data_IF_073983715686
#
_entry.id   IF_073983715686
#
_cell.length_a   1.000
_cell.length_b   1.000
_cell.length_c   1.000
_cell.angle_alpha   90.00
_cell.angle_beta   90.00
_cell.angle_gamma   90.00
#
_symmetry.space_group_name_H-M   'P 1'
#
loop_
_entity.id
_entity.type
_entity.pdbx_description
1 polymer ?
#
# COMPACT_ATOMS: atom_id res chain seq x y z
N UNK A 1 -23.99 -32.26 2.10
CA UNK A 1 -25.42 -31.68 1.80
C UNK A 1 -23.92 -30.05 1.29
N UNK A 2 -24.18 -29.66 0.12
CA UNK A 2 -23.46 -28.62 -0.02
C UNK A 2 -24.33 -27.49 0.89
N UNK A 3 -23.76 -26.62 1.73
CA UNK A 3 -24.35 -25.34 1.82
C UNK A 3 -23.94 -24.17 1.02
N UNK A 4 -24.80 -23.96 0.25
CA UNK A 4 -24.99 -22.79 -0.57
C UNK A 4 -25.12 -21.23 0.40
N UNK A 5 -24.32 -21.00 0.70
CA UNK A 5 -23.53 -19.54 1.22
C UNK A 5 -24.14 -18.18 0.67
N UNK A 6 -25.10 -18.05 0.60
CA UNK A 6 -25.73 -16.37 0.01
C UNK A 6 -24.76 -14.92 0.34
N UNK A 7 -25.32 -14.50 -0.53
CA UNK A 7 -24.30 -12.95 -0.94
C UNK A 7 -24.19 -12.51 0.56
N UNK A 8 -22.80 -12.65 0.40
CA UNK A 8 -21.69 -12.02 1.60
C UNK A 8 -22.36 -10.52 1.84
N UNK A 9 -22.64 -10.09 3.19
CA UNK A 9 -23.49 -8.87 3.67
C UNK A 9 -21.64 -8.04 3.34
N UNK A 10 -21.92 -6.97 2.74
CA UNK A 10 -20.88 -5.91 2.47
C UNK A 10 -20.27 -5.75 4.41
N UNK A 11 -18.58 -5.47 3.89
CA UNK A 11 -18.23 -5.55 5.50
C UNK A 11 -19.16 -4.07 6.56
N UNK A 12 -19.57 -4.20 7.75
CA UNK A 12 -19.84 -2.96 8.37
C UNK A 12 -19.50 -1.72 8.23
N UNK A 13 -19.31 -1.01 7.53
CA UNK A 13 -19.38 0.36 6.85
C UNK A 13 -19.06 0.24 5.35
N UNK A 14 -19.87 0.04 4.40
CA UNK A 14 -20.11 0.24 3.31
C UNK A 14 -21.26 1.22 3.13
N UNK A 15 -20.46 2.31 3.30
CA UNK A 15 -21.22 3.91 3.48
C UNK A 15 -21.33 4.42 2.31
N UNK A 16 -22.63 3.99 1.34
CA UNK A 16 -23.47 4.33 -0.04
C UNK A 16 -23.47 5.82 -0.24
N UNK A 17 -22.76 6.60 0.49
CA UNK A 17 -22.82 7.86 -0.04
C UNK A 17 -23.04 8.27 -1.33
N UNK A 18 -23.83 9.02 -1.25
CA UNK A 18 -24.13 9.60 -2.86
C UNK A 18 -23.51 10.90 -3.10
N UNK A 19 -22.38 11.21 -2.31
CA UNK A 19 -21.47 12.70 -2.02
C UNK A 19 -19.95 11.73 -1.13
N UNK A 20 -19.79 10.75 -1.32
CA UNK A 20 -18.76 10.26 -1.41
C UNK A 20 -17.34 10.25 -1.77
N UNK A 21 -16.34 10.05 -0.81
CA UNK A 21 -14.61 10.49 -1.72
C UNK A 21 -14.53 8.46 -2.56
N UNK A 22 -13.92 8.49 -3.52
CA UNK A 22 -13.36 7.24 -3.96
C UNK A 22 -12.02 6.96 -3.46
N UNK A 23 -12.74 5.56 -2.48
CA UNK A 23 -10.83 5.03 -2.18
C UNK A 23 -11.06 3.44 -2.53
N UNK A 24 -9.71 3.04 -1.85
CA UNK A 24 -9.14 1.41 -2.52
C UNK A 24 -9.34 0.57 -1.50
N UNK A 25 -9.58 -0.73 -0.91
CA UNK A 25 -9.67 -1.31 -0.45
C UNK A 25 -8.55 -2.00 -1.03
N UNK A 26 -7.64 -2.32 -0.17
CA UNK A 26 -5.85 -3.80 -0.68
C UNK A 26 -6.46 -4.31 0.54
N UNK A 27 -7.27 -5.73 -0.28
CA UNK A 27 -7.35 -6.76 0.71
C UNK A 27 -6.09 -7.54 0.94
N UNK A 28 -6.04 -8.47 2.09
CA UNK A 28 -5.48 -9.12 2.83
C UNK A 28 -5.13 -10.49 1.99
N UNK A 29 -4.42 -11.48 1.94
CA UNK A 29 -4.41 -12.42 1.72
C UNK A 29 -4.90 -13.67 2.23
N UNK A 30 -5.78 -13.53 3.36
CA UNK A 30 -6.93 -14.41 3.94
C UNK A 30 -8.15 -13.66 3.06
N UNK A 31 -9.02 -12.94 2.43
CA UNK A 31 -9.42 -12.15 1.77
C UNK A 31 -9.56 -13.19 0.51
N UNK A 32 -8.78 -12.68 -0.25
CA UNK A 32 -8.30 -12.85 -1.41
C UNK A 32 -8.52 -14.39 -1.48
N UNK A 33 -7.91 -15.06 -0.46
CA UNK A 33 -7.51 -16.74 -0.67
C UNK A 33 -8.62 -17.72 -0.28
N UNK A 34 -9.56 -17.17 1.09
CA UNK A 34 -10.60 -17.97 1.57
C UNK A 34 -11.94 -17.13 1.07
N UNK A 35 -11.79 -15.99 0.51
CA UNK A 35 -13.54 -15.06 0.04
C UNK A 35 -13.57 -14.85 -0.97
N UNK A 36 -12.34 -15.16 -1.54
CA UNK A 36 -12.25 -14.97 -3.26
C UNK A 36 -12.23 -13.22 -3.63
N UNK A 37 -11.84 -12.27 -2.59
CA UNK A 37 -12.20 -10.92 -2.83
C UNK A 37 -11.08 -10.68 -3.62
N UNK A 38 -11.10 -9.62 -4.87
CA UNK A 38 -9.78 -9.13 -5.50
C UNK A 38 -8.78 -8.71 -4.57
N UNK A 39 -7.52 -8.36 -5.25
CA UNK A 39 -6.60 -7.56 -4.64
C UNK A 39 -6.59 -6.27 -4.01
N UNK A 40 -7.86 -5.66 -4.96
CA UNK A 40 -7.68 -4.35 -4.66
C UNK A 40 -9.91 -3.98 -4.95
N UNK A 41 -10.15 -3.50 -4.43
CA UNK A 41 -11.40 -2.97 -4.47
C UNK A 41 -11.88 -1.90 -4.13
N UNK A 42 -12.31 -0.99 -5.24
CA UNK A 42 -12.77 0.05 -5.45
C UNK A 42 -14.01 0.81 -4.29
N UNK A 43 -13.81 1.60 -3.48
CA UNK A 43 -15.21 1.92 -2.71
C UNK A 43 -15.35 2.91 -2.58
N UNK A 44 -16.61 3.55 -1.82
CA UNK A 44 -16.91 4.68 -2.02
C UNK A 44 -17.03 4.79 0.25
N UNK A 45 -16.50 6.36 0.33
CA UNK A 45 -16.50 6.27 1.99
C UNK A 45 -17.30 7.80 2.14
N UNK A 46 -18.05 8.18 3.03
CA UNK A 46 -17.97 9.43 3.48
C UNK A 46 -16.43 10.54 3.35
N UNK A 47 -16.66 11.71 3.26
CA UNK A 47 -15.92 12.59 3.39
C UNK A 47 -15.19 13.23 4.92
N UNK A 48 -16.78 12.67 6.12
CA UNK A 48 -16.28 12.79 7.62
C UNK A 48 -15.39 11.28 7.68
N UNK A 49 -15.26 10.68 7.02
CA UNK A 49 -14.55 9.12 7.54
C UNK A 49 -13.27 9.41 8.56
N UNK A 50 -13.51 8.51 9.25
CA UNK A 50 -12.15 9.06 10.03
C UNK A 50 -10.98 8.87 9.65
N UNK A 51 -10.42 8.49 8.72
CA UNK A 51 -9.24 8.67 7.78
C UNK A 51 -8.59 9.60 7.95
N UNK A 52 -9.22 10.90 7.15
CA UNK A 52 -9.05 12.56 6.82
C UNK A 52 -8.72 12.80 8.66
N UNK A 53 -8.62 12.58 9.21
CA UNK A 53 -8.60 13.07 10.29
C UNK A 53 -7.85 12.92 11.50
N UNK A 54 -7.43 11.50 11.25
CA UNK A 54 -6.43 10.82 12.59
C UNK A 54 -4.99 9.58 11.25
N UNK A 55 -4.91 9.98 10.46
CA UNK A 55 -4.10 9.48 9.02
C UNK A 55 -3.10 10.55 8.96
N UNK A 56 -2.21 10.63 8.77
CA UNK A 56 -1.08 11.78 7.89
C UNK A 56 -0.88 10.84 6.67
N UNK A 57 -0.09 11.54 5.59
CA UNK A 57 0.28 10.74 4.03
C UNK A 57 1.11 10.05 4.60
N UNK A 58 1.93 9.13 3.65
CA UNK A 58 2.95 8.53 4.32
C UNK A 58 4.40 8.85 3.46
N UNK A 59 4.86 9.01 4.73
CA UNK A 59 6.17 9.70 3.80
C UNK A 59 6.86 9.34 2.34
N UNK A 60 6.35 8.29 1.84
CA UNK A 60 6.75 8.50 0.17
C UNK A 60 6.07 9.42 -0.33
N UNK A 61 4.70 9.11 -0.12
CA UNK A 61 3.60 10.00 -0.87
C UNK A 61 3.71 11.13 -0.96
N UNK A 62 3.89 11.68 0.77
CA UNK A 62 4.03 13.31 0.83
C UNK A 62 5.20 13.78 0.05
N UNK A 63 6.91 13.04 0.08
CA UNK A 63 7.79 13.30 -1.12
C UNK A 63 7.23 13.33 -2.48
N UNK A 64 6.62 12.59 -2.71
CA UNK A 64 6.24 12.29 -3.80
C UNK A 64 4.96 13.37 -4.38
N UNK A 65 5.02 14.32 -3.31
CA UNK A 65 3.57 15.54 -3.88
C UNK A 65 2.39 14.52 -3.83
N UNK A 66 2.26 13.22 -3.57
CA UNK A 66 0.81 12.77 -3.87
C UNK A 66 -0.13 12.54 -2.04
N UNK A 67 -0.79 12.63 -1.69
CA UNK A 67 -0.98 12.69 -0.26
C UNK A 67 -1.54 11.50 -0.05
N UNK A 68 -1.14 10.41 -0.10
CA UNK A 68 -1.76 9.14 0.05
C UNK A 68 -1.79 8.89 1.63
N UNK A 69 -3.43 8.57 2.10
CA UNK A 69 -3.28 7.74 3.17
C UNK A 69 -3.72 6.82 3.30
N UNK A 70 -3.32 5.54 4.12
CA UNK A 70 -3.38 4.51 4.37
C UNK A 70 -4.04 4.47 6.29
N UNK A 71 -5.22 3.15 6.23
CA UNK A 71 -5.84 2.69 7.60
C UNK A 71 -6.09 1.46 7.40
N UNK A 72 -5.33 0.77 8.51
CA UNK A 72 -5.62 -0.55 8.40
C UNK A 72 -7.12 -0.55 9.12
N UNK A 73 -8.37 -1.38 8.75
CA UNK A 73 -9.76 -2.03 8.78
C UNK A 73 -10.01 -2.19 9.97
N UNK A 74 -8.77 -2.83 11.04
CA UNK A 74 -9.54 -3.87 11.65
C UNK A 74 -10.02 -4.73 11.70
N UNK A 75 -10.32 -5.06 10.47
CA UNK A 75 -11.54 -6.29 10.71
C UNK A 75 -10.71 -7.47 10.57
N UNK A 76 -11.30 -8.62 11.07
CA UNK A 76 -10.56 -9.68 10.55
C UNK A 76 -11.63 -11.05 10.46
N UNK A 77 -11.71 -11.56 9.72
CA UNK A 77 -13.18 -12.13 9.78
C UNK A 77 -12.92 -13.27 10.20
N UNK A 78 -13.58 -14.18 11.31
CA UNK A 78 -13.39 -15.59 11.37
C UNK A 78 -13.30 -16.61 10.45
N UNK A 79 -13.38 -16.95 9.66
CA UNK A 79 -12.91 -17.98 8.70
C UNK A 79 -11.79 -17.90 8.70
N UNK A 80 -10.87 -17.13 8.98
CA UNK A 80 -9.23 -16.87 8.52
C UNK A 80 -8.89 -16.93 10.09
N UNK A 81 -9.70 -17.03 10.89
CA UNK A 81 -8.91 -17.39 13.26
C UNK A 81 -9.20 -18.83 12.69
N UNK A 82 -10.36 -19.56 12.32
CA UNK A 82 -10.01 -21.16 12.64
C UNK A 82 -8.89 -21.66 11.77
N UNK A 83 -8.46 -21.39 10.45
CA UNK A 83 -7.22 -21.92 9.96
C UNK A 83 -6.02 -21.63 10.25
N UNK A 84 -5.72 -20.84 11.45
CA UNK A 84 -4.73 -21.02 12.15
C UNK A 84 -3.91 -22.37 12.08
N UNK A 85 -2.72 -22.19 10.82
CA UNK A 85 -2.02 -23.70 11.27
C UNK A 85 -1.30 -23.23 12.55
N UNK A 86 -0.75 -24.33 13.10
CA UNK A 86 0.83 -23.93 14.53
C UNK A 86 1.89 -23.14 13.85
N UNK A 87 1.91 -22.21 13.08
CA UNK A 87 2.87 -21.68 12.16
C UNK A 87 2.64 -20.03 12.36
N UNK A 88 4.47 -20.25 13.26
CA UNK A 88 4.63 -18.35 14.17
C UNK A 88 4.05 -17.34 12.78
N UNK A 89 3.10 -16.60 13.31
CA UNK A 89 2.48 -15.45 12.86
C UNK A 89 3.59 -14.46 13.35
N UNK A 90 4.91 -14.39 13.46
CA UNK A 90 5.78 -13.38 13.54
C UNK A 90 6.04 -11.99 12.65
N UNK A 91 5.55 -12.66 11.43
CA UNK A 91 5.89 -11.57 10.38
C UNK A 91 4.98 -11.18 9.57
N UNK A 92 4.98 -10.29 9.10
CA UNK A 92 3.98 -9.17 7.94
C UNK A 92 4.30 -9.90 6.73
N UNK A 93 6.06 -10.60 6.92
CA UNK A 93 6.64 -11.41 5.50
C UNK A 93 6.11 -12.41 5.24
N UNK A 94 5.31 -13.43 6.26
CA UNK A 94 4.55 -14.58 6.08
C UNK A 94 3.63 -14.64 4.83
N UNK A 95 3.22 -15.81 4.73
CA UNK A 95 2.04 -16.66 3.62
C UNK A 95 0.38 -16.32 4.63
N UNK A 96 0.82 -15.46 5.99
CA UNK A 96 -0.67 -15.83 6.53
C UNK A 96 -1.72 -15.09 5.95
N UNK A 97 -2.82 -15.35 6.29
CA UNK A 97 -3.93 -15.00 6.25
C UNK A 97 -4.14 -13.13 6.11
N UNK A 98 -3.63 -12.97 7.22
CA UNK A 98 -3.17 -11.82 7.80
C UNK A 98 -2.22 -10.63 6.91
N UNK A 99 -1.59 -11.78 6.05
CA UNK A 99 -0.33 -10.78 5.22
C UNK A 99 -1.12 -9.61 4.63
N UNK A 100 -0.25 -8.54 4.42
CA UNK A 100 -1.07 -7.53 3.09
C UNK A 100 0.30 -7.35 2.99
N UNK A 101 1.66 -7.33 2.35
CA UNK A 101 3.05 -6.91 1.85
C UNK A 101 2.93 -5.18 1.18
N UNK A 102 2.31 -5.91 0.26
CA UNK A 102 1.69 -4.20 -0.83
C UNK A 102 1.48 -3.72 -0.16
N UNK A 103 0.61 -3.37 1.31
CA UNK A 103 -0.12 -2.32 1.57
C UNK A 103 1.26 -1.98 2.68
N UNK A 104 2.14 -2.83 3.66
CA UNK A 104 3.19 -2.54 4.32
C UNK A 104 4.43 -1.56 3.52
N UNK A 105 4.59 -2.27 2.12
CA UNK A 105 5.60 -0.98 1.51
C UNK A 105 4.88 0.21 1.03
N UNK A 106 3.64 -0.13 1.28
CA UNK A 106 2.92 2.27 0.75
C UNK A 106 3.64 2.25 1.83
N UNK A 107 3.76 2.22 3.65
CA UNK A 107 4.22 3.08 4.67
C UNK A 107 5.82 3.22 4.94
N UNK A 108 6.58 2.47 3.86
CA UNK A 108 7.94 2.89 3.76
C UNK A 108 7.97 4.01 4.32
N UNK A 109 9.15 4.01 5.82
CA UNK A 109 9.32 5.68 5.77
C UNK A 109 10.52 6.30 4.77
N UNK A 110 10.19 7.80 5.08
CA UNK A 110 11.40 8.03 4.39
C UNK A 110 11.54 9.90 5.17
N UNK A 111 11.36 9.75 5.98
CA UNK A 111 12.05 11.12 6.99
C UNK A 111 13.34 10.94 7.21
N UNK A 112 14.56 11.73 6.14
CA UNK A 112 15.69 12.13 6.71
C UNK A 112 16.38 12.17 8.21
N UNK A 113 15.28 12.99 9.11
CA UNK A 113 15.38 13.11 10.48
C UNK A 113 15.83 12.07 10.94
N UNK A 114 14.70 11.00 10.97
CA UNK A 114 14.94 9.18 11.61
C UNK A 114 15.44 8.34 11.10
N UNK A 115 16.81 8.51 10.91
CA UNK A 115 17.88 7.54 9.92
C UNK A 115 17.58 6.12 10.44
N UNK A 116 17.69 5.92 11.18
CA UNK A 116 17.27 4.17 11.93
C UNK A 116 16.51 3.57 11.52
N UNK A 117 15.17 4.15 10.82
CA UNK A 117 13.58 3.81 10.28
C UNK A 117 13.58 4.14 8.66
N UNK A 118 14.85 4.78 8.30
CA UNK A 118 14.55 5.04 6.76
C UNK A 118 14.55 4.27 5.86
N UNK A 119 13.44 3.82 5.32
CA UNK A 119 13.45 2.65 4.43
C UNK A 119 12.84 1.33 4.83
N UNK A 120 12.46 1.49 5.83
CA UNK A 120 11.51 0.65 6.48
C UNK A 120 10.24 0.84 6.97
N UNK A 121 9.33 -0.14 6.78
CA UNK A 121 7.85 0.66 7.08
C UNK A 121 7.79 0.34 8.52
N UNK A 122 6.86 0.84 9.23
CA UNK A 122 6.53 1.25 10.88
C UNK A 122 6.49 -0.39 11.26
N UNK A 123 7.31 -1.12 12.14
CA UNK A 123 6.74 -2.92 11.98
C UNK A 123 6.00 -2.76 13.62
N UNK A 124 5.59 -1.92 14.45
CA UNK A 124 5.39 -2.29 15.47
C UNK A 124 3.73 -1.25 14.94
N UNK A 125 4.07 -0.21 14.07
CA UNK A 125 2.34 -0.09 13.42
C UNK A 125 1.91 -1.33 12.14
N UNK A 126 2.75 -2.07 11.60
CA UNK A 126 2.48 -3.12 10.75
C UNK A 126 2.93 -4.23 10.58
N UNK A 127 3.10 -5.10 11.33
CA UNK A 127 4.03 -6.47 11.37
C UNK A 127 3.28 -7.56 11.88
N UNK A 128 2.52 -7.70 12.16
CA UNK A 128 1.83 -9.04 12.59
C UNK A 128 0.79 -9.17 12.03
N UNK A 129 -0.70 -7.99 12.23
CA UNK A 129 -1.75 -8.48 12.13
C UNK A 129 -1.62 -6.93 10.90
N UNK A 130 -1.40 -6.82 9.21
CA UNK A 130 -1.67 -5.88 8.83
C UNK A 130 -3.98 -6.25 8.50
N UNK A 131 -3.95 -6.70 7.77
CA UNK A 131 -5.16 -7.59 7.40
C UNK A 131 -5.29 -6.27 5.97
N UNK A 132 -6.72 -5.81 5.85
CA UNK A 132 -7.16 -5.15 4.69
C UNK A 132 -7.04 -3.28 5.09
N UNK A 133 -6.82 -3.00 4.12
CA UNK A 133 -6.12 -2.05 4.60
C UNK A 133 -7.05 -0.86 3.25
N UNK A 134 -7.90 0.17 3.96
CA UNK A 134 -8.40 1.29 3.28
C UNK A 134 -6.91 2.35 2.74
N UNK A 135 -7.06 2.44 1.63
CA UNK A 135 -6.36 3.81 0.49
C UNK A 135 -6.95 4.65 0.28
N UNK A 136 -6.81 6.23 0.46
CA UNK A 136 -7.55 7.64 -0.01
C UNK A 136 -6.54 8.44 -0.15
N UNK A 137 -6.95 9.60 -0.96
CA UNK A 137 -6.05 10.81 -0.99
C UNK A 137 -6.45 11.79 0.28
N UNK A 138 -5.62 12.24 0.17
CA UNK A 138 -5.68 13.10 1.81
C UNK A 138 -6.65 14.54 1.56
N UNK A 139 -6.40 14.65 -0.28
CA UNK A 139 -7.02 15.97 -0.60
C UNK A 139 -8.42 15.36 -1.13
N UNK A 140 -9.15 14.26 -0.87
CA UNK A 140 -10.19 14.26 -1.33
C UNK A 140 -10.60 13.66 -2.51
N UNK A 141 -9.50 13.79 -3.36
CA UNK A 141 -9.44 13.51 -4.68
C UNK A 141 -10.21 11.71 -5.22
N UNK A 142 -10.53 11.47 -5.74
CA UNK A 142 -10.94 10.19 -6.24
C UNK A 142 -9.47 9.18 -6.54
N UNK A 143 -9.53 7.70 -5.99
CA UNK A 143 -8.39 7.17 -6.13
C UNK A 143 -9.09 5.74 -6.53
N UNK A 144 -8.39 5.03 -7.70
CA UNK A 144 -8.84 4.26 -8.66
C UNK A 144 -8.22 2.91 -7.84
N UNK A 145 -8.43 1.84 -8.16
CA UNK A 145 -7.60 0.48 -7.71
C UNK A 145 -6.35 0.12 -8.66
N UNK A 146 -6.38 0.38 -9.90
CA UNK A 146 -5.52 0.79 -10.90
C UNK A 146 -4.25 1.30 -10.60
N UNK A 147 -4.54 2.68 -10.54
CA UNK A 147 -3.54 3.63 -9.17
C UNK A 147 -2.81 2.98 -8.12
N UNK A 148 -3.44 2.62 -7.17
CA UNK A 148 -3.32 2.14 -6.17
C UNK A 148 -2.22 0.31 -6.45
N UNK A 149 -2.89 -0.06 -6.77
CA UNK A 149 -1.91 -1.21 -7.89
C UNK A 149 -0.34 -0.69 -8.31
N UNK A 150 -0.32 0.25 -9.03
CA UNK A 150 0.56 1.21 -9.41
C UNK A 150 1.36 1.72 -8.54
N UNK A 151 1.19 2.23 -7.34
CA UNK A 151 2.00 2.59 -6.33
C UNK A 151 2.43 1.45 -5.80
N UNK A 152 1.96 0.92 -4.87
CA UNK A 152 2.06 -0.10 -3.73
C UNK A 152 3.09 -1.58 -5.00
N UNK A 153 2.85 -1.83 -6.40
CA UNK A 153 3.89 -2.26 -7.22
C UNK A 153 5.14 -1.31 -7.32
N UNK A 154 5.51 -0.02 -7.27
CA UNK A 154 6.70 0.71 -7.37
C UNK A 154 7.23 0.60 -5.52
N UNK A 155 6.36 0.75 -4.61
CA UNK A 155 7.29 1.14 -3.44
C UNK A 155 7.78 -0.46 -3.21
N UNK A 156 7.20 -1.91 -3.80
CA UNK A 156 7.31 -3.39 -3.35
C UNK A 156 8.34 -3.78 -4.52
N UNK A 157 8.53 -2.90 -5.35
CA UNK A 157 9.09 -3.76 -6.51
C UNK A 157 10.36 -3.21 -6.92
N UNK A 158 9.98 -1.60 -6.56
CA UNK A 158 11.18 -0.66 -7.46
C UNK A 158 11.84 -0.27 -5.93
N UNK A 159 11.52 0.72 -5.15
CA UNK A 159 11.73 1.40 -4.27
C UNK A 159 11.92 0.49 -2.56
N UNK A 160 11.38 -0.60 -2.51
CA UNK A 160 11.79 -1.15 -1.39
C UNK A 160 13.34 -2.20 -1.31
N UNK A 161 13.88 -2.60 -2.77
CA UNK A 161 14.74 -2.94 -2.87
C UNK A 161 15.75 -2.35 -3.20
N UNK A 162 15.57 -1.14 -4.17
CA UNK A 162 16.41 0.02 -3.89
C UNK A 162 16.77 0.96 -2.60
N UNK A 163 16.32 0.63 -1.76
CA UNK A 163 16.52 1.31 -0.52
C UNK A 163 17.17 0.19 0.38
N UNK A 164 16.82 -1.11 0.44
CA UNK A 164 17.47 -2.41 1.21
C UNK A 164 19.46 -1.76 0.83
N UNK A 165 18.97 -2.07 -0.45
CA UNK A 165 20.71 -2.03 -1.27
C UNK A 165 21.89 -0.95 -0.53
N UNK A 166 20.99 0.14 -1.00
CA UNK A 166 21.60 1.21 -0.22
C UNK A 166 22.11 1.19 1.40
N UNK A 167 21.17 0.58 2.23
CA UNK A 167 21.14 0.40 3.45
C UNK A 167 21.68 -0.72 3.86
N UNK A 168 22.25 -1.42 3.27
CA UNK A 168 23.30 -2.77 3.23
C UNK A 168 24.92 -2.04 3.07
N UNK A 169 24.93 -1.37 2.31
CA UNK A 169 26.65 -0.74 2.31
C UNK A 169 26.46 0.78 3.06
N UNK A 170 25.52 1.46 3.18
CA UNK A 170 25.62 2.77 3.43
C UNK A 170 26.27 3.26 4.80
N UNK A 171 26.45 2.14 5.84
CA UNK A 171 27.14 2.58 7.05
C UNK A 171 28.48 2.48 6.83
N UNK A 172 29.26 1.29 5.94
CA UNK A 172 30.09 0.95 5.52
C UNK A 172 30.89 1.99 4.45
N UNK A 173 30.49 2.42 3.61
CA UNK A 173 30.74 3.48 2.74
C UNK A 173 30.42 4.68 3.14
N UNK A 174 30.16 4.98 4.02
CA UNK A 174 29.68 6.53 4.67
C UNK A 174 29.69 6.25 6.24
N UNK A 175 31.17 6.46 7.01
CA UNK A 175 31.09 5.87 8.36
C UNK A 175 30.49 7.81 9.26
N UNK A 176 30.29 8.68 8.83
CA UNK A 176 29.78 10.08 8.99
C UNK A 176 28.29 10.02 8.42
N UNK A 177 27.59 10.68 9.62
CA UNK A 177 26.40 10.62 9.94
C UNK A 177 25.45 11.17 8.55
N UNK A 178 26.71 13.00 8.55
CA UNK A 178 26.58 14.13 7.88
C UNK A 178 26.43 13.48 5.93
N UNK A 179 27.33 12.21 5.64
CA UNK A 179 27.13 12.25 4.43
C UNK A 179 26.16 11.08 4.39
N UNK A 180 25.81 10.24 5.07
CA UNK A 180 24.45 9.35 5.05
C UNK A 180 23.50 10.11 4.98
N UNK A 181 23.26 11.18 5.73
CA UNK A 181 22.44 12.03 5.25
C UNK A 181 21.91 12.60 3.80
N UNK A 182 23.27 13.28 3.36
CA UNK A 182 23.08 13.38 1.88
C UNK A 182 22.82 12.47 1.12
N UNK A 183 23.44 11.34 1.34
CA UNK A 183 23.65 10.09 0.50
C UNK A 183 21.66 9.83 0.23
N UNK A 184 21.11 9.68 1.37
CA UNK A 184 19.66 9.58 1.74
C UNK A 184 18.60 10.51 1.08
N UNK A 185 19.56 12.06 0.74
CA UNK A 185 18.71 13.30 0.16
C UNK A 185 18.69 13.22 -1.12
N UNK A 186 19.97 12.44 -1.39
CA UNK A 186 20.13 12.22 -3.28
C UNK A 186 19.11 11.08 -3.34
N UNK A 187 19.29 10.54 -3.05
CA UNK A 187 18.30 8.66 -3.07
C UNK A 187 16.58 9.32 -3.24
N UNK A 188 16.39 9.86 -1.99
CA UNK A 188 15.00 10.27 -2.01
C UNK A 188 14.52 11.01 -3.62
N UNK A 189 15.12 12.28 -3.80
CA UNK A 189 15.00 12.76 -4.80
C UNK A 189 15.21 11.86 -6.18
N UNK A 190 16.26 11.23 -6.31
CA UNK A 190 16.58 10.89 -7.75
C UNK A 190 15.59 9.60 -8.10
N UNK A 191 15.16 8.72 -6.90
CA UNK A 191 14.23 6.95 -6.93
C UNK A 191 13.10 7.58 -6.04
N UNK A 192 12.54 8.49 -5.04
CA UNK A 192 11.09 8.37 -5.07
C UNK A 192 10.53 9.88 -5.07
N UNK A 193 11.14 10.12 -6.17
CA UNK A 193 10.09 10.72 -7.22
C UNK A 193 8.92 10.56 -8.66
N UNK A 194 8.22 11.73 -8.73
CA UNK A 194 7.45 11.00 -9.68
C UNK A 194 7.68 10.52 -11.14
N UNK A 195 8.76 10.81 -11.75
CA UNK A 195 9.30 10.18 -12.88
C UNK A 195 9.73 9.05 -12.36
N UNK A 196 10.34 8.57 -11.66
CA UNK A 196 10.12 7.28 -11.46
C UNK A 196 8.98 6.54 -11.21
N UNK A 197 8.42 6.64 -10.83
CA UNK A 197 6.66 6.33 -9.85
C UNK A 197 6.45 6.01 -12.17
N UNK A 198 6.17 6.96 -12.55
CA UNK A 198 5.71 7.36 -14.20
C UNK A 198 6.26 6.07 -14.68
N UNK A 199 7.55 5.78 -14.87
CA UNK A 199 8.42 4.46 -15.51
C UNK A 199 7.74 3.41 -15.40
N UNK A 200 8.00 3.31 -13.56
CA UNK A 200 7.42 1.83 -13.15
C UNK A 200 5.53 1.85 -13.46
N UNK A 201 4.93 2.82 -13.49
CA UNK A 201 3.50 3.10 -13.93
C UNK A 201 2.90 2.74 -15.45
N UNK A 202 4.22 2.94 -16.07
CA UNK A 202 3.50 2.93 -17.85
C UNK A 202 4.04 1.11 -17.88
N UNK A 203 5.40 0.60 -17.39
CA UNK A 203 5.74 -0.41 -17.53
C UNK A 203 4.27 -1.71 -17.18
N UNK A 204 3.75 -1.31 -15.54
CA UNK A 204 3.18 -1.91 -15.40
C UNK A 204 1.71 -1.94 -16.35
N UNK A 205 1.45 -1.07 -16.91
CA UNK A 205 0.26 -0.99 -17.79
C UNK A 205 0.67 -1.41 -18.83
N UNK A 206 1.94 -1.80 -19.70
CA UNK A 206 2.20 -2.87 -20.54
C UNK A 206 2.17 -3.81 -20.22
N UNK A 207 2.71 -4.42 -19.34
CA UNK A 207 2.87 -5.87 -18.88
C UNK A 207 0.89 -6.23 -18.29
N UNK A 208 0.66 -5.47 -17.93
CA UNK A 208 -1.02 -5.77 -18.16
C UNK A 208 -2.17 -6.00 -19.18
N UNK A 209 -1.48 -5.13 -19.46
CA UNK A 209 -2.24 -5.41 -21.08
C UNK A 209 -1.86 -6.17 -21.93
N UNK A 210 -0.19 -6.55 -21.78
CA UNK A 210 0.19 -8.04 -22.48
C UNK A 210 -0.43 -9.16 -21.62
N UNK A 211 -0.95 -8.87 -20.49
CA UNK A 211 -1.86 -10.13 -19.55
C UNK A 211 -3.22 -10.28 -20.41
N UNK A 212 -3.49 -9.62 -21.05
CA UNK A 212 -5.07 -9.76 -21.74
C UNK A 212 -5.89 -8.76 -20.95
N UNK A 213 -5.67 -8.04 -19.86
CA UNK A 213 -6.30 -7.43 -18.99
C UNK A 213 -6.57 -5.59 -19.79
N UNK A 214 -7.06 -5.74 -21.08
CA UNK A 214 -7.19 -4.39 -21.48
C UNK A 214 -7.94 -3.25 -20.92
N UNK A 215 -8.19 -3.66 -19.83
CA UNK A 215 -9.22 -1.92 -18.96
C UNK A 215 -7.76 -1.37 -18.60
N UNK A 216 -6.55 -1.76 -18.79
CA UNK A 216 -5.66 -0.98 -18.27
C UNK A 216 -5.07 -0.03 -19.36
N UNK A 217 -5.37 -0.41 -20.64
CA UNK A 217 -4.72 0.34 -21.68
C UNK A 217 -5.05 1.77 -21.51
N UNK A 218 -6.91 1.76 -21.00
CA UNK A 218 -6.97 3.13 -20.82
C UNK A 218 -6.79 3.74 -19.66
N UNK A 219 -6.03 3.27 -18.83
CA UNK A 219 -5.60 3.49 -17.18
C UNK A 219 -4.67 4.88 -16.90
N UNK A 220 -5.10 5.51 -16.15
CA UNK A 220 -4.35 6.84 -15.82
C UNK A 220 -3.62 6.91 -14.90
N UNK A 221 -2.75 7.28 -14.42
CA UNK A 221 -1.70 7.58 -13.60
C UNK A 221 -1.88 8.69 -12.14
N UNK A 222 -1.52 8.52 -11.28
CA UNK A 222 -1.85 9.36 -10.02
C UNK A 222 -1.79 10.92 -10.25
N UNK A 223 -1.21 11.10 -11.36
CA UNK A 223 -0.54 12.53 -11.81
C UNK A 223 -1.16 12.21 -12.71
N UNK A 224 -2.01 12.12 -13.48
CA UNK A 224 -2.85 12.87 -14.33
C UNK A 224 -4.20 13.25 -14.30
N UNK A 225 -4.15 13.51 -12.46
CA UNK A 225 -5.37 13.91 -11.47
C UNK A 225 -4.74 15.45 -11.19
N UNK A 226 -3.70 15.69 -10.94
CA UNK A 226 -2.68 16.63 -10.20
C UNK A 226 -3.41 18.21 -11.15
#
# INVERSE_FOLDING_TARGET
>A
MSQVFGPIPPPPDTDTSIRGVKAVYTHCFGDQKILGLPKYTEVTISESHVIFSREKPTDISAHMKLPILTRKTGYVDPRWVNKRPRVDYACATSKGPMSNRKALYLNLRADLNREQNWGFSDMEKWDTTIGTVLVVRQDKKDITARQVEGLARFCFYDLSPATRELGESIYEDYPRKSDRKKVREKFTKDFMCQAKFEECYEKLKAERVAAGKFSWATAVSLYSQV
#
